data_IF_922214541998
#
_entry.id   IF_922214541998
#
_cell.length_a   1.000
_cell.length_b   1.000
_cell.length_c   1.000
_cell.angle_alpha   90.00
_cell.angle_beta   90.00
_cell.angle_gamma   90.00
#
_symmetry.space_group_name_H-M   'P 1'
#
loop_
_entity.id
_entity.type
_entity.pdbx_description
1 polymer ?
#
# COMPACT_ATOMS: atom_id res chain seq x y z
N UNK A 1 17.52 -11.78 16.96
CA UNK A 1 16.72 -12.69 16.61
C UNK A 1 16.80 -13.29 15.31
N UNK A 2 16.26 -14.47 15.50
CA UNK A 2 15.89 -15.71 14.46
C UNK A 2 15.25 -15.06 13.49
N UNK A 3 15.38 -14.69 12.09
CA UNK A 3 14.51 -13.92 11.27
C UNK A 3 13.94 -14.67 10.68
N UNK A 4 14.23 -16.15 10.43
CA UNK A 4 13.84 -17.09 9.54
C UNK A 4 12.40 -17.66 10.31
N UNK A 5 12.98 -18.38 11.72
CA UNK A 5 11.91 -18.28 12.26
C UNK A 5 10.39 -17.26 12.33
N UNK A 6 10.68 -15.88 12.72
CA UNK A 6 9.69 -15.03 12.79
C UNK A 6 9.29 -14.62 10.85
N UNK A 7 10.30 -15.17 10.20
CA UNK A 7 8.85 -14.72 8.94
C UNK A 7 8.43 -16.02 8.84
N UNK A 8 8.15 -17.19 8.72
CA UNK A 8 7.74 -18.45 9.19
C UNK A 8 6.38 -17.93 9.53
N UNK A 9 5.67 -17.22 10.39
CA UNK A 9 4.87 -16.98 10.83
C UNK A 9 3.90 -16.22 10.33
N UNK A 10 4.70 -15.11 9.04
CA UNK A 10 3.88 -14.90 7.98
C UNK A 10 3.26 -16.03 6.78
N UNK A 11 3.79 -16.88 6.48
CA UNK A 11 3.95 -17.84 5.45
C UNK A 11 1.87 -18.36 5.09
N UNK A 12 2.03 -18.11 3.74
CA UNK A 12 0.68 -17.78 3.08
C UNK A 12 -0.31 -17.03 3.29
N UNK A 13 0.33 -16.06 3.52
CA UNK A 13 0.02 -14.90 3.77
C UNK A 13 0.29 -13.66 2.72
N UNK A 14 -0.62 -13.56 1.42
CA UNK A 14 0.23 -13.09 0.59
C UNK A 14 0.06 -11.19 -0.05
N UNK A 15 0.45 -10.71 0.96
CA UNK A 15 0.29 -9.37 1.05
C UNK A 15 1.51 -8.75 0.51
N UNK A 16 2.04 -7.75 -0.61
CA UNK A 16 3.12 -6.92 -0.95
C UNK A 16 3.97 -6.46 0.13
N UNK A 17 3.49 -5.44 1.52
CA UNK A 17 3.60 -4.87 2.36
C UNK A 17 4.64 -6.34 3.42
N UNK A 18 3.70 -7.53 3.38
CA UNK A 18 4.60 -8.16 4.07
C UNK A 18 5.78 -8.91 3.25
N UNK A 19 5.46 -9.22 1.98
CA UNK A 19 6.98 -9.33 0.99
C UNK A 19 8.01 -8.32 1.50
N UNK A 20 7.62 -7.18 1.20
CA UNK A 20 8.64 -6.32 1.44
C UNK A 20 9.13 -6.34 2.61
N UNK A 21 8.86 -6.58 4.02
CA UNK A 21 9.55 -6.52 4.66
C UNK A 21 10.27 -7.62 4.74
N UNK A 22 9.60 -8.70 4.77
CA UNK A 22 10.86 -9.97 4.68
C UNK A 22 11.95 -9.95 3.71
N UNK A 23 12.05 -9.72 2.68
CA UNK A 23 12.82 -9.45 1.46
C UNK A 23 13.81 -8.59 1.98
N UNK A 24 13.52 -7.64 2.93
CA UNK A 24 14.58 -6.46 3.19
C UNK A 24 14.17 -5.38 2.69
N UNK A 25 13.19 -4.74 2.00
CA UNK A 25 13.03 -3.92 1.25
C UNK A 25 12.91 -2.30 2.18
N UNK A 26 11.42 -2.67 2.91
CA UNK A 26 11.14 -1.77 3.86
C UNK A 26 10.10 -1.98 4.81
N UNK A 27 10.00 -1.42 6.06
CA UNK A 27 9.53 -1.90 7.68
C UNK A 27 10.59 -2.87 8.16
N UNK A 28 9.58 -3.35 9.77
CA UNK A 28 10.40 -4.15 10.55
C UNK A 28 10.27 -5.05 10.44
N UNK A 29 10.75 -6.38 10.97
CA UNK A 29 10.25 -7.63 11.47
C UNK A 29 10.31 -7.63 12.88
N UNK A 30 9.66 -7.62 14.22
CA UNK A 30 9.76 -7.19 15.45
C UNK A 30 8.71 -8.77 16.11
N UNK A 31 9.57 -9.14 16.92
CA UNK A 31 9.52 -10.47 17.47
C UNK A 31 9.34 -10.52 19.19
N UNK A 32 8.61 -11.49 19.74
CA UNK A 32 8.48 -11.82 20.95
C UNK A 32 9.97 -12.26 21.85
N UNK A 33 10.30 -13.32 21.00
CA UNK A 33 11.76 -13.58 21.31
C UNK A 33 12.56 -13.97 20.37
N UNK A 34 13.77 -13.48 20.25
CA UNK A 34 15.12 -13.45 19.64
C UNK A 34 15.62 -14.87 19.44
N UNK A 35 15.36 -16.22 19.78
CA UNK A 35 15.53 -17.42 19.00
C UNK A 35 14.58 -18.34 19.09
N UNK A 36 13.66 -18.31 19.43
CA UNK A 36 12.34 -19.03 19.35
C UNK A 36 11.04 -18.24 19.34
N UNK A 37 10.87 -17.39 18.34
CA UNK A 37 9.54 -16.30 18.27
C UNK A 37 9.05 -17.29 18.06
N UNK A 38 7.05 -16.66 18.58
CA UNK A 38 6.04 -17.49 18.60
C UNK A 38 5.26 -16.29 18.35
N UNK A 39 5.55 -15.14 18.18
CA UNK A 39 4.43 -13.90 17.68
C UNK A 39 5.55 -13.19 17.50
N UNK A 40 5.17 -12.52 16.11
CA UNK A 40 5.96 -11.07 15.18
C UNK A 40 4.84 -10.51 14.63
N UNK A 41 5.46 -9.55 14.83
CA UNK A 41 4.84 -8.00 13.94
C UNK A 41 5.40 -7.24 12.70
N UNK A 42 4.93 -7.08 11.47
CA UNK A 42 5.40 -6.51 10.37
C UNK A 42 5.05 -5.11 10.54
N UNK A 43 5.81 -4.36 10.96
CA UNK A 43 6.03 -2.84 11.54
C UNK A 43 6.06 -2.00 9.87
N UNK A 44 5.30 -1.53 9.10
CA UNK A 44 5.88 -0.95 7.68
C UNK A 44 4.83 0.19 7.17
N UNK A 45 5.67 1.38 7.43
CA UNK A 45 4.65 3.24 7.14
C UNK A 45 3.82 2.83 8.50
N UNK A 46 2.29 2.86 8.12
CA UNK A 46 1.11 3.45 8.99
C UNK A 46 0.53 1.54 9.08
N UNK A 47 1.22 0.63 8.61
CA UNK A 47 0.79 -0.58 8.62
C UNK A 47 1.73 -1.61 9.51
N UNK A 48 0.34 -2.23 10.41
CA UNK A 48 1.15 -3.46 11.31
C UNK A 48 0.43 -4.17 11.02
N UNK A 49 0.97 -5.67 10.31
CA UNK A 49 0.47 -6.96 10.69
C UNK A 49 1.17 -8.19 11.97
N UNK A 50 -0.22 -8.61 12.18
CA UNK A 50 0.04 -9.20 13.40
C UNK A 50 0.14 -10.66 13.11
N UNK A 51 1.00 -11.81 13.41
CA UNK A 51 1.20 -13.18 13.07
C UNK A 51 1.70 -13.96 14.67
N UNK A 52 1.20 -15.30 14.41
CA UNK A 52 1.50 -16.05 15.78
C UNK A 52 0.93 -15.76 16.74
N UNK A 53 1.24 -16.29 17.71
CA UNK A 53 -0.06 -16.59 18.68
C UNK A 53 0.28 -14.64 19.48
N UNK A 54 -0.73 -14.50 19.67
CA UNK A 54 -0.99 -13.08 20.46
C UNK A 54 -0.51 -12.60 22.17
N UNK A 55 0.45 -11.35 21.65
CA UNK A 55 1.17 -10.73 22.58
C UNK A 55 0.97 -9.57 22.76
N UNK A 56 0.46 -9.15 24.14
CA UNK A 56 0.75 -8.13 24.51
C UNK A 56 1.47 -6.92 24.59
N UNK A 57 2.87 -7.86 24.52
CA UNK A 57 4.20 -6.81 24.61
C UNK A 57 4.30 -6.57 23.21
N UNK A 58 4.07 -6.81 22.28
CA UNK A 58 4.04 -6.34 20.70
C UNK A 58 3.12 -5.93 20.54
N UNK A 59 1.82 -5.08 20.89
CA UNK A 59 1.10 -4.30 21.20
C UNK A 59 1.49 -3.22 22.19
N UNK A 60 2.42 -2.99 22.75
CA UNK A 60 2.82 -1.58 23.52
C UNK A 60 4.12 -1.21 22.52
N UNK A 61 4.61 -1.99 21.96
CA UNK A 61 5.56 -1.31 20.86
C UNK A 61 4.80 -0.46 19.81
N UNK A 62 3.91 -0.71 19.51
CA UNK A 62 3.28 -0.26 18.33
C UNK A 62 2.96 1.41 19.14
N UNK A 63 3.25 2.74 18.33
CA UNK A 63 3.28 3.79 18.83
C UNK A 63 2.35 4.48 17.54
N UNK A 64 2.44 5.80 17.67
CA UNK A 64 1.46 6.70 16.46
C UNK A 64 0.43 6.46 15.64
N UNK A 65 -0.25 6.89 14.92
CA UNK A 65 -1.18 6.30 14.26
C UNK A 65 -1.07 5.28 13.56
N UNK A 66 -1.71 3.73 13.38
CA UNK A 66 -0.96 2.53 13.09
C UNK A 66 -3.02 2.09 12.50
N UNK A 67 -2.69 1.30 11.44
CA UNK A 67 -3.43 0.38 10.73
C UNK A 67 -3.30 -1.30 11.66
N UNK A 68 -3.95 -1.33 12.05
CA UNK A 68 -3.38 -2.82 12.90
C UNK A 68 -4.11 -4.19 12.22
N UNK A 69 -3.57 -4.65 11.13
CA UNK A 69 -4.12 -5.75 10.82
C UNK A 69 -4.01 -7.56 11.58
N UNK A 70 -5.09 -7.55 12.20
CA UNK A 70 -4.84 -9.17 12.57
C UNK A 70 -4.48 -10.42 11.79
N UNK A 71 -3.84 -11.67 11.71
CA UNK A 71 -3.82 -12.70 11.15
C UNK A 71 -5.02 -13.14 11.03
N UNK A 72 -5.36 -13.20 12.30
CA UNK A 72 -6.79 -14.54 12.42
C UNK A 72 -7.20 -13.57 14.10
N UNK A 73 -8.65 -14.75 14.27
CA UNK A 73 -9.45 -14.43 15.73
C UNK A 73 -8.98 -13.76 17.01
N UNK A 74 -7.81 -14.24 17.54
CA UNK A 74 -7.23 -14.32 18.81
C UNK A 74 -6.65 -13.04 18.68
N UNK A 75 -6.23 -12.42 17.33
CA UNK A 75 -5.23 -11.09 17.46
C UNK A 75 -6.32 -10.28 17.63
N UNK A 76 -7.34 -10.63 17.04
CA UNK A 76 -8.65 -9.51 17.24
C UNK A 76 -8.84 -9.12 18.44
N UNK A 77 -9.33 -10.15 18.89
CA UNK A 77 -9.87 -10.24 20.30
C UNK A 77 -8.74 -9.54 21.76
N UNK A 78 -7.52 -9.86 20.93
CA UNK A 78 -6.73 -8.87 21.85
C UNK A 78 -6.12 -7.30 21.58
N UNK A 79 -6.34 -7.46 20.26
CA UNK A 79 -6.57 -5.61 20.06
C UNK A 79 -7.83 -5.00 20.57
N UNK A 80 -8.87 -5.56 20.55
CA UNK A 80 -9.90 -5.05 20.95
C UNK A 80 -9.73 -4.71 22.30
N UNK A 81 -9.58 -5.70 23.10
CA UNK A 81 -9.36 -5.99 24.70
C UNK A 81 -8.48 -5.45 25.31
N UNK A 82 -6.97 -4.42 24.63
CA UNK A 82 -5.81 -4.07 24.84
C UNK A 82 -5.89 -2.36 24.64
N UNK A 83 -6.76 -2.53 23.09
CA UNK A 83 -6.74 -0.81 23.30
C UNK A 83 -7.96 -0.01 23.33
N UNK A 84 -9.35 -0.89 23.41
CA UNK A 84 -10.68 -0.57 23.78
C UNK A 84 -11.18 0.14 22.74
N UNK A 85 -11.81 1.74 22.89
CA UNK A 85 -12.43 2.50 22.23
C UNK A 85 -11.08 3.15 21.58
N UNK A 86 -10.23 3.11 21.75
CA UNK A 86 -9.15 3.76 21.26
C UNK A 86 -8.81 3.34 19.45
N UNK A 87 -9.39 2.55 19.29
CA UNK A 87 -9.27 1.81 18.00
C UNK A 87 -10.74 1.54 17.36
N UNK A 88 -10.87 1.81 15.91
CA UNK A 88 -11.70 1.37 15.21
C UNK A 88 -11.73 0.19 14.42
N UNK A 89 -13.00 -0.65 14.56
CA UNK A 89 -12.58 -2.04 13.58
C UNK A 89 -13.22 -1.20 11.76
N UNK A 90 -12.93 -1.48 11.23
CA UNK A 90 -13.46 -1.41 9.53
C UNK A 90 -12.96 -2.87 8.70
N UNK A 91 -13.64 -3.00 7.40
CA UNK A 91 -12.61 -3.51 6.84
C UNK A 91 -12.20 -2.73 5.56
N UNK A 92 -10.63 -3.28 4.96
CA UNK A 92 -9.80 -3.31 4.06
C UNK A 92 -10.27 -4.48 2.93
N UNK A 93 -10.03 -4.61 1.61
CA UNK A 93 -10.02 -5.70 0.38
C UNK A 93 -8.94 -6.23 0.24
N UNK A 94 -9.08 -7.70 -0.13
CA UNK A 94 -7.33 -7.72 -0.55
C UNK A 94 -8.25 -8.06 -2.20
N UNK A 95 -7.35 -7.93 -2.66
CA UNK A 95 -7.48 -7.70 -4.24
C UNK A 95 -6.60 -9.18 -4.99
N UNK A 96 -7.02 -10.03 -5.85
CA UNK A 96 -6.63 -11.15 -6.09
C UNK A 96 -4.88 -10.71 -7.05
N UNK A 97 -4.11 -11.76 -6.66
CA UNK A 97 -2.64 -11.22 -7.54
C UNK A 97 -2.73 -12.10 -8.90
N UNK A 98 -3.47 -11.45 -10.34
CA UNK A 98 -3.46 -12.19 -11.77
C UNK A 98 -2.85 -11.57 -12.74
N UNK A 99 -2.03 -12.00 -12.97
CA UNK A 99 -1.13 -10.85 -14.23
C UNK A 99 -1.53 -10.60 -15.55
N UNK A 100 -2.31 -11.62 -15.35
CA UNK A 100 -3.39 -11.72 -17.14
C UNK A 100 -4.52 -11.03 -16.67
N UNK A 101 -4.83 -10.54 -15.76
CA UNK A 101 -6.32 -9.90 -15.57
C UNK A 101 -6.20 -8.13 -16.19
N UNK A 102 -5.40 -7.75 -17.09
CA UNK A 102 -5.05 -6.84 -17.68
C UNK A 102 -5.30 -6.48 -18.89
N UNK A 103 -6.44 -5.88 -19.00
CA UNK A 103 -6.78 -5.60 -20.37
C UNK A 103 -5.94 -4.28 -21.04
N UNK A 104 -4.64 -4.52 -22.08
CA UNK A 104 -3.67 -3.32 -22.16
C UNK A 104 -4.57 -2.47 -22.88
N UNK A 105 -5.74 -2.70 -24.22
CA UNK A 105 -6.29 -1.72 -24.82
C UNK A 105 -7.21 -0.30 -24.20
N UNK A 106 -7.87 -1.37 -22.94
CA UNK A 106 -8.96 -0.59 -22.22
C UNK A 106 -8.26 0.49 -21.45
N UNK A 107 -6.84 -0.05 -20.55
CA UNK A 107 -5.84 0.53 -19.95
C UNK A 107 -5.64 1.76 -20.71
N UNK A 108 -5.05 1.95 -22.01
CA UNK A 108 -4.72 3.07 -23.08
C UNK A 108 -5.69 3.49 -23.21
N UNK A 109 -6.85 3.21 -23.17
CA UNK A 109 -7.94 3.56 -23.61
C UNK A 109 -8.70 4.91 -22.80
N UNK A 110 -8.49 4.20 -21.71
CA UNK A 110 -8.53 5.55 -19.95
C UNK A 110 -7.37 6.89 -20.37
N UNK A 111 -5.94 6.35 -20.60
CA UNK A 111 -5.18 7.43 -20.89
C UNK A 111 -5.01 8.27 -21.68
N UNK A 112 -5.75 7.79 -23.28
CA UNK A 112 -6.74 8.47 -24.14
C UNK A 112 -7.76 9.43 -24.06
N UNK A 113 -8.27 9.36 -22.78
CA UNK A 113 -9.63 10.37 -22.45
C UNK A 113 -9.08 11.45 -21.74
N UNK A 114 -8.01 11.15 -21.19
CA UNK A 114 -7.60 12.39 -20.38
C UNK A 114 -7.28 13.94 -21.27
N UNK A 115 -7.48 14.64 -20.42
CA UNK A 115 -8.16 16.05 -20.82
C UNK A 115 -6.75 17.09 -21.50
N UNK A 116 -6.79 17.50 -22.89
CA UNK A 116 -5.50 18.25 -22.96
C UNK A 116 -4.84 19.37 -21.78
N UNK A 117 -5.96 19.61 -20.78
CA UNK A 117 -5.53 20.42 -19.99
C UNK A 117 -4.60 19.93 -19.01
N UNK A 118 -4.30 18.54 -18.87
CA UNK A 118 -3.67 17.84 -17.87
C UNK A 118 -2.72 17.16 -18.61
N UNK A 119 -1.50 17.18 -17.72
CA UNK A 119 -0.29 16.69 -18.62
C UNK A 119 0.06 15.19 -17.96
N UNK A 120 0.27 14.08 -17.86
CA UNK A 120 0.26 13.10 -17.99
C UNK A 120 2.04 12.79 -17.60
N UNK A 121 2.66 12.55 -16.47
CA UNK A 121 3.91 12.20 -16.30
C UNK A 121 4.63 11.14 -15.45
N UNK A 122 5.64 10.80 -15.71
CA UNK A 122 6.48 9.80 -14.74
C UNK A 122 6.89 10.88 -13.42
N UNK A 123 7.28 9.86 -12.60
CA UNK A 123 7.65 10.31 -11.36
C UNK A 123 9.26 11.14 -11.47
N UNK A 124 9.73 12.44 -11.77
CA UNK A 124 10.88 13.14 -11.24
C UNK A 124 11.03 13.27 -10.03
N UNK A 125 12.22 14.03 -9.92
CA UNK A 125 12.73 14.34 -9.16
C UNK A 125 11.58 15.79 -8.25
N UNK A 126 10.91 16.34 -9.22
CA UNK A 126 10.24 17.84 -9.16
C UNK A 126 8.92 17.35 -8.75
N UNK A 127 8.75 16.01 -9.59
CA UNK A 127 7.04 15.70 -8.73
C UNK A 127 7.17 14.79 -7.68
N UNK A 128 8.46 14.33 -7.20
CA UNK A 128 8.64 13.41 -5.79
C UNK A 128 8.69 14.62 -4.49
N UNK A 129 9.26 16.04 -4.78
CA UNK A 129 9.52 17.10 -4.17
C UNK A 129 7.92 17.69 -3.90
N UNK A 130 7.39 17.50 -5.04
CA UNK A 130 5.67 18.06 -4.84
C UNK A 130 4.85 17.32 -3.79
N UNK A 131 4.85 15.95 -4.26
CA UNK A 131 4.09 14.94 -3.70
C UNK A 131 4.42 15.23 -1.80
N UNK A 132 5.94 15.01 -1.42
CA UNK A 132 6.27 15.20 -0.35
C UNK A 132 6.12 16.37 0.56
N UNK A 133 5.50 17.42 -0.82
CA UNK A 133 5.39 19.03 0.62
C UNK A 133 3.85 18.93 0.90
N UNK A 134 2.84 18.37 0.19
CA UNK A 134 1.36 18.11 0.80
C UNK A 134 1.00 16.74 1.23
N UNK A 135 -0.49 16.87 2.68
CA UNK A 135 -0.13 16.09 3.35
C UNK A 135 -1.41 14.86 2.52
N UNK A 136 -1.84 15.51 1.38
CA UNK A 136 -2.99 14.54 0.41
C UNK A 136 -1.88 13.62 -0.58
N UNK A 137 -0.93 14.13 -0.95
CA UNK A 137 -0.31 13.07 -1.90
C UNK A 137 1.56 12.87 -1.03
N UNK A 138 1.51 12.61 0.12
CA UNK A 138 2.95 12.26 1.09
C UNK A 138 2.73 10.83 0.72
N UNK A 139 2.18 10.24 0.58
CA UNK A 139 1.84 8.42 0.40
C UNK A 139 2.13 7.89 -0.61
N UNK A 140 2.09 9.20 -1.62
CA UNK A 140 2.81 8.97 -2.74
C UNK A 140 4.13 8.64 -2.98
N UNK A 141 5.00 8.93 -1.82
CA UNK A 141 6.59 8.83 -1.73
C UNK A 141 7.20 9.00 0.09
N UNK A 142 5.88 8.62 0.98
CA UNK A 142 6.61 8.32 2.11
C UNK A 142 7.44 7.54 2.72
N UNK A 143 7.11 6.49 2.15
CA UNK A 143 7.88 5.41 2.44
C UNK A 143 9.32 5.65 1.43
N UNK A 144 9.57 6.58 0.93
CA UNK A 144 11.20 6.87 0.54
C UNK A 144 11.69 7.67 0.95
N UNK A 145 13.18 7.74 1.41
CA UNK A 145 13.97 8.69 2.13
C UNK A 145 14.11 9.97 1.55
N UNK A 146 14.31 9.74 0.11
CA UNK A 146 14.77 10.81 -1.00
C UNK A 146 14.31 10.10 -2.42
N UNK A 147 14.56 11.03 -3.25
CA UNK A 147 14.13 10.66 -4.66
C UNK A 147 15.39 9.42 -5.50
N UNK A 148 16.62 9.64 -4.92
CA UNK A 148 17.66 8.57 -5.15
C UNK A 148 17.38 7.14 -5.12
N UNK A 149 16.64 7.23 -3.35
CA UNK A 149 16.31 5.75 -3.26
C UNK A 149 14.87 5.68 -4.25
N UNK A 150 14.17 6.07 -4.19
CA UNK A 150 12.83 5.89 -5.25
C UNK A 150 13.51 5.52 -6.61
N UNK A 151 14.64 6.40 -7.26
CA UNK A 151 14.15 5.95 -8.84
C UNK A 151 15.28 5.02 -9.13
N UNK A 152 15.48 4.48 -8.40
CA UNK A 152 16.02 3.04 -8.17
C UNK A 152 15.71 1.75 -8.44
N UNK A 153 14.20 2.15 -7.51
CA UNK A 153 13.52 1.02 -7.37
C UNK A 153 11.82 1.10 -7.38
N UNK A 154 11.62 2.45 -7.39
CA UNK A 154 10.09 2.58 -7.83
C UNK A 154 10.01 2.82 -9.54
N UNK A 155 8.47 3.26 -9.69
CA UNK A 155 8.21 3.75 -10.64
C UNK A 155 6.48 4.28 -10.32
N UNK A 156 6.22 5.83 -10.24
CA UNK A 156 5.42 6.41 -10.00
C UNK A 156 4.85 7.07 -11.45
N UNK A 157 3.10 7.61 -11.30
CA UNK A 157 2.73 8.29 -12.62
C UNK A 157 2.05 9.46 -11.90
N UNK A 158 2.32 10.66 -12.51
CA UNK A 158 1.65 12.07 -11.89
C UNK A 158 0.78 12.42 -13.12
N UNK A 159 -0.59 13.43 -12.31
CA UNK A 159 -0.86 13.96 -13.51
C UNK A 159 -0.69 15.72 -12.95
N UNK A 160 -0.12 16.43 -13.60
CA UNK A 160 0.16 17.98 -13.71
C UNK A 160 -1.44 18.58 -14.24
N UNK A 161 -1.54 19.95 -13.20
CA UNK A 161 -2.30 21.13 -13.97
C UNK A 161 -1.61 22.03 -13.57
N UNK A 162 -1.60 23.06 -14.88
CA UNK A 162 -0.92 24.00 -14.72
C UNK A 162 0.28 23.95 -13.79
N UNK A 163 1.38 22.97 -14.24
CA UNK A 163 2.49 22.41 -13.32
C UNK A 163 2.36 22.38 -11.90
N UNK A 164 1.18 22.15 -11.33
CA UNK A 164 0.85 21.23 -10.05
C UNK A 164 0.39 20.09 -10.07
N UNK A 165 0.83 19.40 -8.93
CA UNK A 165 0.31 17.69 -8.63
C UNK A 165 -1.18 18.11 -8.21
N UNK A 166 -2.08 17.32 -9.26
CA UNK A 166 -3.11 16.89 -8.82
C UNK A 166 -3.93 15.56 -8.78
N UNK A 167 -3.06 14.66 -9.46
CA UNK A 167 -3.08 13.46 -8.77
C UNK A 167 -1.92 12.11 -9.03
N UNK A 168 -1.74 11.34 -8.46
CA UNK A 168 -0.89 10.07 -8.88
C UNK A 168 -1.04 9.15 -8.13
N UNK A 169 -0.37 8.03 -9.02
CA UNK A 169 -0.49 6.81 -8.23
C UNK A 169 0.85 6.22 -8.76
N UNK A 170 1.38 5.60 -7.43
CA UNK A 170 2.75 5.57 -6.77
C UNK A 170 2.98 4.35 -5.90
N UNK A 171 4.30 3.48 -6.00
CA UNK A 171 4.27 2.60 -5.39
C UNK A 171 3.87 3.24 -3.26
N UNK A 172 3.57 2.34 -2.75
CA UNK A 172 3.36 2.63 -1.00
C UNK A 172 5.06 1.80 -1.17
N UNK A 173 5.00 0.58 -1.43
CA UNK A 173 6.03 -0.35 -1.26
C UNK A 173 6.28 -1.02 -1.91
N UNK A 174 7.88 -1.68 -2.07
CA UNK A 174 8.27 -2.36 -3.51
C UNK A 174 9.06 -3.80 -2.62
N UNK A 175 9.05 -4.79 -4.02
CA UNK A 175 9.34 -5.74 -3.16
C UNK A 175 9.96 -6.64 -4.69
N UNK A 176 10.38 -7.71 -4.64
CA UNK A 176 11.41 -8.39 -5.66
C UNK A 176 10.28 -8.12 -7.09
N UNK A 177 8.83 -8.74 -6.86
CA UNK A 177 8.78 -9.39 -7.98
C UNK A 177 7.58 -8.50 -8.69
N UNK A 178 7.10 -7.21 -8.00
CA UNK A 178 6.19 -6.24 -7.66
C UNK A 178 6.39 -4.49 -6.76
N UNK A 179 5.30 -4.01 -7.20
CA UNK A 179 4.93 -2.90 -5.88
C UNK A 179 3.47 -3.06 -5.39
N UNK A 180 3.56 -2.48 -4.04
CA UNK A 180 2.03 -1.99 -3.63
C UNK A 180 1.65 -0.60 -4.02
N UNK A 181 0.61 -0.51 -4.75
CA UNK A 181 0.10 1.12 -5.23
C UNK A 181 -0.58 1.46 -4.25
N UNK A 182 -0.27 3.22 -4.20
CA UNK A 182 -0.81 4.25 -3.81
C UNK A 182 -1.53 4.64 -4.84
N UNK A 183 -2.97 5.51 -4.62
CA UNK A 183 -3.60 6.21 -5.43
C UNK A 183 -4.05 7.49 -4.99
N UNK A 184 -3.48 8.66 -5.09
CA UNK A 184 -4.32 9.72 -4.75
C UNK A 184 -4.87 10.63 -5.55
N UNK A 185 -5.70 12.04 -5.25
CA UNK A 185 -6.39 12.60 -6.56
C UNK A 185 -6.67 13.81 -5.00
N UNK A 186 -6.22 14.88 -5.58
CA UNK A 186 -6.09 16.46 -4.77
C UNK A 186 -7.90 16.39 -4.53
N UNK A 187 -8.13 16.64 -3.56
CA UNK A 187 -9.55 16.65 -2.99
C UNK A 187 -10.58 17.63 -4.09
N UNK A 188 -10.22 18.88 -4.50
CA UNK A 188 -11.27 19.39 -5.53
C UNK A 188 -10.66 19.47 -6.99
N UNK A 189 -10.16 17.86 -7.35
CA UNK A 189 -9.66 17.65 -8.64
C UNK A 189 -10.40 16.02 -8.64
N UNK A 190 -11.42 15.31 -7.90
CA UNK A 190 -11.47 13.88 -7.51
C UNK A 190 -13.08 13.82 -8.97
N UNK A 191 -13.20 12.70 -9.09
CA UNK A 191 -14.45 12.61 -9.65
C UNK A 191 -14.47 12.82 -10.89
N UNK A 192 -12.67 13.50 -11.40
CA UNK A 192 -12.33 13.61 -13.17
C UNK A 192 -12.17 12.79 -13.72
N UNK A 193 -11.83 11.57 -13.24
CA UNK A 193 -11.27 10.09 -13.75
C UNK A 193 -9.86 9.73 -13.67
N UNK A 194 -9.07 10.93 -12.60
CA UNK A 194 -7.60 11.16 -12.91
C UNK A 194 -7.04 10.36 -12.60
N UNK A 195 -7.45 9.42 -10.95
CA UNK A 195 -7.40 8.16 -10.51
C UNK A 195 -6.95 6.91 -11.25
N UNK A 196 -7.93 6.99 -12.41
CA UNK A 196 -7.75 6.08 -12.97
C UNK A 196 -6.95 6.26 -14.22
N UNK A 197 -6.81 7.08 -14.92
CA UNK A 197 -5.45 7.58 -15.57
C UNK A 197 -3.98 7.25 -14.90
N UNK A 198 -3.65 7.47 -13.98
CA UNK A 198 -2.69 7.50 -13.01
C UNK A 198 -2.73 5.73 -13.13
N UNK A 199 -3.64 5.57 -12.35
CA UNK A 199 -3.35 3.86 -12.22
C UNK A 199 -3.33 2.82 -13.30
N UNK A 200 -4.28 3.41 -14.51
CA UNK A 200 -3.87 2.83 -15.73
C UNK A 200 -2.42 2.83 -16.37
N UNK A 201 -1.79 4.45 -16.33
CA UNK A 201 -0.53 4.29 -16.74
C UNK A 201 0.23 3.52 -15.85
N UNK A 202 0.03 3.63 -14.32
CA UNK A 202 1.30 2.92 -13.36
C UNK A 202 1.44 1.09 -13.98
N UNK A 203 -0.18 0.76 -14.23
CA UNK A 203 0.11 -0.90 -14.42
C UNK A 203 0.87 -0.45 -15.68
N UNK A 204 0.26 0.15 -16.98
CA UNK A 204 0.82 -0.53 -18.13
C UNK A 204 2.66 -0.36 -17.95
N UNK A 205 2.99 1.21 -16.72
CA UNK A 205 4.55 0.72 -16.81
C UNK A 205 5.18 -0.32 -16.25
N UNK A 206 4.19 -0.84 -15.07
CA UNK A 206 4.60 -2.44 -14.31
C UNK A 206 4.47 -3.35 -15.11
N UNK A 207 3.80 -3.75 -16.38
CA UNK A 207 3.66 -4.41 -17.07
C UNK A 207 5.17 -4.31 -18.36
N UNK A 208 5.16 -3.41 -18.94
CA UNK A 208 6.59 -2.85 -19.39
C UNK A 208 7.91 -3.34 -19.04
N UNK A 209 7.86 -3.41 -17.73
CA UNK A 209 9.19 -3.72 -16.52
C UNK A 209 8.94 -5.26 -16.03
N UNK A 210 8.08 -6.11 -16.51
CA UNK A 210 7.48 -7.56 -16.12
C UNK A 210 7.75 -7.48 -13.97
N UNK A 211 7.04 -6.62 -13.32
CA UNK A 211 6.77 -6.46 -12.32
C UNK A 211 5.29 -6.30 -12.07
N UNK A 212 4.71 -6.96 -10.91
CA UNK A 212 3.38 -7.00 -10.67
C UNK A 212 3.11 -5.62 -9.98
N UNK A 213 1.88 -4.78 -10.24
CA UNK A 213 1.66 -3.95 -10.00
C UNK A 213 0.13 -4.60 -8.66
N UNK A 214 0.70 -4.91 -7.35
CA UNK A 214 -0.03 -5.22 -6.46
C UNK A 214 -0.69 -3.86 -5.64
N UNK A 215 -2.18 -4.69 -5.19
CA UNK A 215 -3.57 -3.49 -4.93
C UNK A 215 -3.86 -4.03 -3.31
N UNK A 216 -3.67 -3.49 -2.54
CA UNK A 216 -4.80 -3.83 -1.42
C UNK A 216 -6.11 -2.09 -1.16
N UNK A 217 -7.28 -2.91 -1.53
CA UNK A 217 -8.57 -1.52 -1.45
C UNK A 217 -8.56 -1.40 -0.49
N UNK A 218 -8.14 -0.07 0.38
CA UNK A 218 -8.54 0.47 1.45
C UNK A 218 -10.41 0.68 1.93
N UNK A 219 -11.26 0.80 0.82
CA UNK A 219 -12.56 0.67 1.30
C UNK A 219 -13.32 0.05 -0.22
N UNK A 220 -14.47 0.21 -0.40
CA UNK A 220 -15.76 -0.54 -1.43
C UNK A 220 -15.57 1.06 -2.60
N UNK A 221 -14.80 2.32 -2.58
CA UNK A 221 -14.61 2.86 -3.57
C UNK A 221 -13.53 2.94 -4.22
N UNK A 222 -12.36 2.11 -3.43
CA UNK A 222 -10.62 1.80 -3.92
C UNK A 222 -11.22 0.21 -4.82
N UNK A 223 -12.27 -0.56 -3.99
CA UNK A 223 -12.44 -1.43 -5.01
C UNK A 223 -12.86 -1.70 -6.38
N UNK A 224 -13.72 -0.58 -6.41
CA UNK A 224 -14.64 -0.87 -7.44
C UNK A 224 -14.10 0.49 -8.47
N UNK A 225 -12.28 1.41 -8.06
CA UNK A 225 -11.24 1.65 -8.86
C UNK A 225 -10.32 0.81 -9.13
N UNK A 226 -10.00 -0.39 -8.34
CA UNK A 226 -9.37 -2.02 -8.76
C UNK A 226 -10.26 -2.50 -9.82
N UNK A 227 -11.24 -3.05 -9.64
CA UNK A 227 -12.22 -3.50 -10.87
C UNK A 227 -12.31 -3.05 -12.20
N UNK A 228 -12.40 -1.54 -12.15
CA UNK A 228 -12.35 -1.10 -13.57
C UNK A 228 -11.33 -0.93 -14.26
N UNK A 229 -10.21 -0.94 -13.68
CA UNK A 229 -8.29 -1.74 -13.73
C UNK A 229 -7.96 -2.77 -14.32
N UNK A 230 -9.23 -3.51 -13.94
CA UNK A 230 -9.20 -4.70 -14.21
C UNK A 230 -8.66 -5.89 -13.14
N UNK A 231 -8.67 -5.26 -11.76
CA UNK A 231 -8.63 -6.08 -10.92
C UNK A 231 -9.79 -6.99 -10.41
N UNK A 232 -9.50 -8.18 -9.79
CA UNK A 232 -10.63 -8.32 -8.94
C UNK A 232 -10.89 -8.88 -7.24
N UNK A 233 -11.61 -8.35 -7.08
CA UNK A 233 -11.92 -8.57 -5.27
C UNK A 233 -11.76 -9.46 -5.04
N UNK A 234 -10.70 -10.04 -4.09
CA UNK A 234 -10.85 -11.70 -3.27
C UNK A 234 -12.01 -11.44 -2.40
N UNK A 235 -11.44 -10.97 -1.33
CA UNK A 235 -12.36 -10.64 0.27
C UNK A 235 -11.90 -9.84 1.01
N UNK A 236 -13.11 -9.31 1.71
CA UNK A 236 -12.98 -8.65 2.62
C UNK A 236 -11.84 -8.92 4.05
N UNK A 237 -11.00 -7.98 4.73
CA UNK A 237 -9.97 -8.54 5.84
C UNK A 237 -10.46 -7.22 7.12
N UNK A 238 -10.21 -7.59 7.95
CA UNK A 238 -10.47 -7.18 9.23
C UNK A 238 -9.19 -6.09 9.32
N UNK A 239 -9.61 -4.85 9.98
CA UNK A 239 -8.60 -3.38 9.85
C UNK A 239 -8.80 -3.28 10.89
N UNK A 240 -8.17 -2.34 12.27
CA UNK A 240 -8.01 -1.50 12.68
C UNK A 240 -6.97 -0.38 12.24
N UNK A 241 -8.14 0.94 12.81
CA UNK A 241 -7.51 2.15 13.03
C UNK A 241 -7.06 2.71 14.25
N UNK A 242 -6.12 2.52 14.67
CA UNK A 242 -5.29 3.46 16.40
C UNK A 242 -5.03 4.67 15.65
N UNK A 243 -5.55 5.52 16.76
CA UNK A 243 -5.52 6.59 16.07
C UNK A 243 -4.49 7.41 17.28
N UNK A 244 -3.50 8.32 16.92
CA UNK A 244 -2.73 9.01 18.00
C UNK A 244 -4.02 9.43 19.12
N UNK A 245 -3.07 10.01 20.15
CA UNK A 245 -3.89 10.52 20.72
C UNK A 245 -3.94 11.98 21.18
#
# INVERSE_FOLDING_TARGET
MNRRKAAALFNGWEEALIWSCLQGYMGNLIADNDENPTSAVIDIGDFCFFAGEPSRELLREISGSKLLIPKDQPWEQLIEGFYGNKVKKFFRYAIKNQFNAFDVEMLNGYIKKLDSCYELKLFDQEIFEMAKSESWSVDLCSQFENFCHYQNRAVGTAILHDGKLVAGASPYAVYDEGIEIEIDTKPEYRRKGLATVCGAKLILTCLERNIYPHWDAHDLRSVALAEKLGYHLDRPYITYELADR
#
